data_IF_091347003797
#
_entry.id   IF_091347003797
#
_cell.length_a   1.000
_cell.length_b   1.000
_cell.length_c   1.000
_cell.angle_alpha   90.00
_cell.angle_beta   90.00
_cell.angle_gamma   90.00
#
_symmetry.space_group_name_H-M   'P 1'
#
loop_
_entity.id
_entity.type
_entity.pdbx_description
1 polymer ?
#
# COMPACT_ATOMS: atom_id res chain seq x y z
N UNK A 1 -11.74 -15.71 8.31
CA UNK A 1 -10.60 -15.16 7.48
C UNK A 1 -9.51 -14.98 7.97
N UNK A 2 -8.46 -15.27 7.31
CA UNK A 2 -7.04 -14.65 7.65
C UNK A 2 -6.72 -13.29 7.55
N UNK A 3 -6.17 -12.53 8.43
CA UNK A 3 -5.87 -11.02 8.06
C UNK A 3 -4.76 -10.93 6.86
N UNK A 4 -5.03 -10.18 5.71
CA UNK A 4 -3.86 -9.92 4.77
C UNK A 4 -2.68 -9.14 5.01
N UNK A 5 -2.43 -8.40 6.83
CA UNK A 5 -1.08 -7.77 7.01
C UNK A 5 -0.72 -9.25 7.97
N UNK A 6 -1.18 -9.44 8.87
CA UNK A 6 -0.21 -10.44 9.47
C UNK A 6 -0.81 -12.03 9.23
N UNK A 7 -1.56 -12.93 8.67
CA UNK A 7 -1.99 -13.73 8.44
C UNK A 7 -2.78 -14.81 9.81
N UNK A 8 -3.15 -13.83 11.24
CA UNK A 8 -3.74 -14.07 11.82
C UNK A 8 -4.96 -14.13 11.97
N UNK A 9 -5.89 -14.67 12.73
CA UNK A 9 -7.22 -14.71 12.05
C UNK A 9 -8.28 -13.19 12.53
N UNK A 10 -9.13 -13.09 11.26
CA UNK A 10 -9.52 -11.99 10.69
C UNK A 10 -10.88 -11.88 10.80
N UNK A 11 -11.80 -11.05 11.15
CA UNK A 11 -13.34 -10.91 10.68
C UNK A 11 -13.85 -10.03 9.86
N UNK A 12 -14.51 -10.70 8.36
CA UNK A 12 -14.81 -9.77 7.85
C UNK A 12 -15.96 -9.00 8.36
N UNK A 13 -15.86 -7.25 8.28
CA UNK A 13 -17.42 -6.59 9.00
C UNK A 13 -18.04 -6.23 7.66
N UNK A 14 -17.74 -5.86 6.86
CA UNK A 14 -18.98 -5.09 5.37
C UNK A 14 -17.84 -5.41 4.76
N UNK A 15 -18.90 -5.38 3.10
CA UNK A 15 -17.90 -5.93 1.76
C UNK A 15 -19.33 -4.60 1.33
N UNK A 16 -18.40 -3.62 0.47
CA UNK A 16 -18.84 -3.15 -0.84
C UNK A 16 -18.36 -3.33 -2.04
N UNK A 17 -18.47 -2.62 -3.15
CA UNK A 17 -18.24 -2.91 -4.43
C UNK A 17 -17.00 -2.60 -4.39
N UNK A 18 -16.21 -1.38 -3.89
CA UNK A 18 -14.62 -1.13 -4.35
C UNK A 18 -14.01 -1.67 -3.19
N UNK A 19 -14.43 -2.41 -1.47
CA UNK A 19 -13.43 -2.46 -0.62
C UNK A 19 -13.75 -3.59 0.29
N UNK A 20 -13.27 -4.22 1.25
CA UNK A 20 -13.45 -4.35 2.63
C UNK A 20 -13.07 -4.12 3.59
N UNK A 21 -13.93 -4.12 4.98
CA UNK A 21 -13.12 -3.74 6.28
C UNK A 21 -13.26 -5.36 6.56
N UNK A 22 -12.16 -5.25 7.20
CA UNK A 22 -11.60 -6.38 8.57
C UNK A 22 -10.97 -5.77 9.74
N UNK A 23 -11.72 -6.57 10.78
CA UNK A 23 -11.07 -6.39 12.24
C UNK A 23 -10.50 -7.43 12.79
N UNK A 24 -9.14 -7.46 12.87
CA UNK A 24 -8.05 -8.13 13.03
C UNK A 24 -7.68 -7.35 14.82
N UNK A 25 -7.30 -8.33 15.43
CA UNK A 25 -7.47 -8.64 17.00
C UNK A 25 -6.17 -7.79 17.51
N UNK A 26 -5.03 -8.09 16.03
CA UNK A 26 -3.36 -7.26 15.95
C UNK A 26 -3.03 -6.48 15.29
N UNK A 27 -4.27 -6.18 14.47
CA UNK A 27 -3.70 -5.36 13.45
C UNK A 27 -4.56 -3.84 13.05
N UNK A 28 -5.78 -4.28 14.32
CA UNK A 28 -6.93 -3.31 14.72
C UNK A 28 -7.81 -3.14 13.12
N UNK A 29 -8.55 -2.24 12.97
CA UNK A 29 -9.59 -2.30 12.10
C UNK A 29 -8.94 -1.88 10.82
N UNK A 30 -9.27 -2.25 9.11
CA UNK A 30 -8.84 -1.95 8.11
C UNK A 30 -9.68 -1.99 7.06
N UNK A 31 -9.57 -1.10 6.25
CA UNK A 31 -10.02 -1.16 4.67
C UNK A 31 -9.07 -1.88 3.70
N UNK A 32 -9.34 -2.82 3.02
CA UNK A 32 -8.48 -3.27 1.72
C UNK A 32 -9.46 -3.23 0.37
N UNK A 33 -8.83 -2.32 -0.73
CA UNK A 33 -9.27 -2.47 -2.08
C UNK A 33 -9.76 -4.58 -2.12
N UNK A 34 -11.05 -4.62 -2.98
CA UNK A 34 -11.08 -5.47 -3.62
C UNK A 34 -10.39 -6.02 -4.90
N UNK A 35 -9.60 -5.16 -5.81
CA UNK A 35 -8.94 -5.07 -6.83
C UNK A 35 -7.49 -5.77 -5.68
N UNK A 36 -6.91 -5.11 -4.82
CA UNK A 36 -6.36 -5.82 -4.28
C UNK A 36 -6.49 -7.03 -3.45
N UNK A 37 -7.59 -7.22 -3.50
CA UNK A 37 -7.92 -8.94 -2.54
C UNK A 37 -7.36 -9.72 -3.99
N UNK A 38 -8.19 -9.44 -5.01
CA UNK A 38 -8.37 -9.90 -6.39
C UNK A 38 -7.44 -10.19 -7.25
N UNK A 39 -6.20 -9.18 -7.05
CA UNK A 39 -4.45 -9.29 -7.15
C UNK A 39 -3.83 -10.25 -6.39
N UNK A 40 -3.84 -10.26 -5.21
CA UNK A 40 -3.46 -11.27 -4.29
C UNK A 40 -3.83 -12.25 -4.20
N UNK A 41 -5.50 -12.99 -4.56
CA UNK A 41 -6.40 -14.19 -4.47
C UNK A 41 -5.86 -14.61 -5.69
N UNK A 42 -5.22 -14.86 -6.57
CA UNK A 42 -4.86 -15.52 -7.59
C UNK A 42 -3.09 -15.63 -8.30
N UNK A 43 -2.17 -14.60 -7.41
CA UNK A 43 -0.96 -14.94 -7.28
C UNK A 43 -0.37 -15.31 -5.95
N UNK A 44 0.01 -16.51 -6.07
CA UNK A 44 1.37 -16.88 -5.05
C UNK A 44 2.37 -16.03 -5.57
N UNK A 45 2.35 -14.82 -4.41
CA UNK A 45 3.54 -14.01 -4.79
C UNK A 45 4.41 -14.88 -3.58
N UNK A 46 5.14 -15.12 -4.27
CA UNK A 46 6.34 -15.77 -3.92
C UNK A 46 7.22 -15.01 -2.85
N UNK A 47 7.50 -14.88 -1.59
CA UNK A 47 7.64 -13.60 -0.38
C UNK A 47 9.44 -13.21 -1.02
N UNK A 48 10.13 -14.43 -1.39
CA UNK A 48 11.53 -13.62 -1.78
C UNK A 48 11.45 -13.37 -2.72
N UNK A 49 10.63 -13.77 -3.83
CA UNK A 49 10.62 -13.19 -5.38
C UNK A 49 10.37 -11.77 -4.95
N UNK A 50 9.43 -11.39 -4.48
CA UNK A 50 8.69 -9.87 -3.89
C UNK A 50 9.72 -9.20 -3.11
N UNK A 51 10.48 -9.63 -2.11
CA UNK A 51 11.59 -8.73 -1.51
C UNK A 51 12.71 -9.14 -2.40
N UNK A 52 13.19 -9.32 -3.44
CA UNK A 52 14.21 -9.63 -4.13
C UNK A 52 13.52 -8.26 -5.33
N UNK A 53 12.63 -8.08 -6.26
CA UNK A 53 12.03 -7.06 -6.73
C UNK A 53 11.91 -5.67 -5.90
N UNK A 54 11.51 -5.48 -4.66
CA UNK A 54 11.09 -4.57 -3.71
C UNK A 54 12.69 -3.85 -3.47
N UNK A 55 14.06 -5.10 -3.14
CA UNK A 55 14.86 -4.68 -2.82
C UNK A 55 15.61 -3.93 -4.12
N UNK A 56 15.05 -4.70 -5.73
CA UNK A 56 16.15 -3.96 -6.68
C UNK A 56 15.58 -2.71 -7.02
N UNK A 57 14.08 -2.55 -6.79
CA UNK A 57 13.65 -0.99 -7.25
C UNK A 57 13.95 -0.30 -5.66
N UNK A 58 14.56 0.06 -4.42
CA UNK A 58 14.82 0.24 -3.70
C UNK A 58 16.62 0.34 -4.32
N UNK A 59 17.31 0.18 -4.39
CA UNK A 59 18.72 0.14 -5.02
C UNK A 59 18.80 1.17 -6.78
N UNK A 60 17.68 1.03 -7.17
CA UNK A 60 17.32 1.69 -7.90
C UNK A 60 16.79 3.63 -7.91
N UNK A 61 16.27 3.51 -7.10
CA UNK A 61 15.76 4.95 -6.21
C UNK A 61 16.74 5.30 -5.40
N UNK A 62 17.32 4.88 -4.64
CA UNK A 62 18.60 5.19 -3.87
C UNK A 62 19.91 5.97 -5.16
N UNK A 63 19.72 5.25 -6.68
CA UNK A 63 20.71 5.29 -7.19
C UNK A 63 20.23 7.23 -8.13
N UNK A 64 18.65 6.72 -8.08
CA UNK A 64 18.13 8.42 -8.74
C UNK A 64 18.40 9.32 -8.09
N UNK A 65 18.97 9.86 -7.92
CA UNK A 65 18.89 11.33 -7.10
C UNK A 65 17.83 11.77 -6.56
N UNK A 66 17.21 12.14 -6.04
CA UNK A 66 16.09 12.80 -5.34
C UNK A 66 15.94 14.05 -6.55
N UNK A 67 14.29 13.65 -7.13
CA UNK A 67 13.86 15.30 -7.67
C UNK A 67 14.29 16.53 -7.45
N UNK A 68 14.23 17.69 -7.94
CA UNK A 68 15.11 18.91 -7.25
C UNK A 68 13.19 19.17 -6.57
N UNK A 69 13.39 19.54 -5.37
CA UNK A 69 12.47 19.86 -4.68
C UNK A 69 12.08 21.70 -5.49
N UNK A 70 10.77 21.75 -6.30
CA UNK A 70 10.36 22.52 -6.72
C UNK A 70 9.68 23.48 -5.98
N UNK A 71 10.13 24.33 -4.95
CA UNK A 71 9.27 25.00 -4.25
C UNK A 71 8.25 25.72 -4.80
N UNK A 72 6.99 25.77 -5.61
CA UNK A 72 6.34 26.31 -5.90
C UNK A 72 6.27 27.89 -4.75
N UNK A 73 6.94 28.89 -5.38
CA UNK A 73 6.15 30.37 -4.73
C UNK A 73 5.19 30.57 -4.89
N UNK A 74 3.88 30.36 -3.91
CA UNK A 74 2.35 30.99 -3.34
C UNK A 74 2.23 32.05 -4.34
N UNK A 75 1.47 32.47 -5.05
CA UNK A 75 1.39 33.36 -5.84
C UNK A 75 0.73 34.59 -5.30
N UNK A 76 0.81 34.84 -3.80
CA UNK A 76 0.25 35.39 -2.81
C UNK A 76 1.25 37.11 -2.30
N UNK A 77 2.48 36.72 -3.19
CA UNK A 77 3.30 37.55 -3.43
C UNK A 77 3.29 38.77 -4.67
N UNK A 78 2.30 38.67 -5.14
CA UNK A 78 2.26 39.32 -6.71
C UNK A 78 1.45 40.39 -6.42
N UNK A 79 0.47 40.64 -4.84
CA UNK A 79 -0.17 41.88 -5.10
C UNK A 79 0.34 42.87 -4.41
N UNK A 80 1.15 43.62 -4.02
CA UNK A 80 1.40 45.12 -3.57
C UNK A 80 1.58 46.15 -4.27
#
# INVERSE_FOLDING_TARGET
MNCYICNASATLRQTTNDYEVIDCAACDRYKIAKLLISIMSGRKFDPDQMRKILNARRKKLTATQPEPFIETWDEDYLVK
#
